data_IF_347130334022
#
_entry.id   IF_347130334022
#
_cell.length_a   1.000
_cell.length_b   1.000
_cell.length_c   1.000
_cell.angle_alpha   90.00
_cell.angle_beta   90.00
_cell.angle_gamma   90.00
#
_symmetry.space_group_name_H-M   'P 1'
#
loop_
_entity.id
_entity.type
_entity.pdbx_description
1 polymer ?
#
# COMPACT_ATOMS: atom_id res chain seq x y z
N UNK A 1 -31.62 2.97 -13.94
CA UNK A 1 -30.97 3.01 -14.98
C UNK A 1 -29.44 2.00 -14.62
N UNK A 2 -29.22 1.92 -15.85
CA UNK A 2 -28.07 0.61 -15.61
C UNK A 2 -26.69 1.59 -16.16
N UNK A 3 -25.81 1.00 -14.98
CA UNK A 3 -23.97 1.70 -15.75
C UNK A 3 -23.61 0.79 -15.75
N UNK A 4 -22.21 0.74 -16.65
CA UNK A 4 -21.24 -0.07 -16.68
C UNK A 4 -19.83 1.10 -16.58
N UNK A 5 -18.98 0.24 -15.64
CA UNK A 5 -17.78 0.39 -15.37
C UNK A 5 -16.74 1.02 -16.61
N UNK A 6 -16.37 2.13 -16.78
CA UNK A 6 -15.64 2.41 -18.02
C UNK A 6 -14.37 1.81 -17.80
N UNK A 7 -13.41 1.26 -18.44
CA UNK A 7 -12.26 0.10 -18.64
C UNK A 7 -11.34 1.53 -18.26
N UNK A 8 -10.27 0.65 -17.53
CA UNK A 8 -9.43 2.00 -17.17
C UNK A 8 -8.03 0.68 -16.85
N UNK A 9 -6.82 1.21 -16.85
CA UNK A 9 -5.86 0.81 -16.58
C UNK A 9 -5.20 1.50 -15.80
N UNK A 10 -5.24 0.91 -14.85
CA UNK A 10 -4.39 0.93 -13.57
C UNK A 10 -2.96 0.31 -12.70
N UNK A 11 -2.41 0.81 -11.58
CA UNK A 11 -0.94 0.24 -11.36
C UNK A 11 -1.36 -0.48 -9.71
N UNK A 12 -1.27 -1.64 -9.73
CA UNK A 12 -1.20 -2.47 -8.07
C UNK A 12 0.31 -2.84 -8.04
N UNK A 13 0.56 -3.43 -7.01
CA UNK A 13 1.29 -3.48 -6.30
C UNK A 13 1.56 -4.79 -5.65
N UNK A 14 1.52 -6.04 -5.40
CA UNK A 14 0.92 -6.81 -4.88
C UNK A 14 2.02 -7.05 -3.29
N UNK A 15 0.90 -6.58 -2.19
CA UNK A 15 1.87 -6.84 -0.88
C UNK A 15 1.66 -8.60 -0.36
N UNK A 16 2.73 -9.70 -0.86
CA UNK A 16 2.48 -10.80 -0.84
C UNK A 16 3.28 -11.17 0.19
N UNK A 17 4.11 -10.48 0.98
CA UNK A 17 4.47 -10.96 2.61
C UNK A 17 4.51 -9.44 3.06
N UNK A 18 5.06 -9.75 4.56
CA UNK A 18 5.69 -8.60 5.01
C UNK A 18 7.01 -8.83 5.22
N UNK A 19 8.38 -9.39 4.47
CA UNK A 19 9.26 -9.11 4.35
C UNK A 19 9.80 -7.85 4.22
N UNK A 20 11.03 -7.41 4.62
CA UNK A 20 11.94 -5.99 4.69
C UNK A 20 11.62 -5.89 2.73
N UNK A 21 12.01 -6.95 2.08
CA UNK A 21 11.67 -6.41 0.84
C UNK A 21 10.22 -5.96 0.36
N UNK A 22 9.24 -6.70 0.47
CA UNK A 22 8.25 -6.81 0.01
C UNK A 22 7.67 -5.25 0.50
N UNK A 23 8.31 -4.63 1.78
CA UNK A 23 7.67 -3.48 2.91
C UNK A 23 7.82 -2.73 1.99
N UNK A 24 9.59 -2.46 1.63
CA UNK A 24 10.44 -1.33 0.50
C UNK A 24 9.88 -1.13 -0.67
N UNK A 25 9.50 -2.19 -1.28
CA UNK A 25 8.81 -2.01 -2.72
C UNK A 25 7.26 -1.29 -2.61
N UNK A 26 7.01 -1.93 -1.46
CA UNK A 26 5.46 -1.14 -1.32
C UNK A 26 5.62 -0.07 -0.66
N UNK A 27 6.98 0.86 -0.17
CA UNK A 27 7.16 1.96 0.05
C UNK A 27 7.31 2.91 -1.43
N UNK A 28 8.30 2.27 -1.82
CA UNK A 28 8.54 2.74 -3.05
C UNK A 28 7.48 3.29 -3.90
N UNK A 29 6.53 1.87 -4.16
CA UNK A 29 4.93 2.07 -4.79
C UNK A 29 4.37 3.07 -4.58
N UNK A 30 4.00 3.59 -3.49
CA UNK A 30 2.97 4.52 -2.66
C UNK A 30 4.16 6.08 -2.81
N UNK A 31 5.42 5.83 -2.67
CA UNK A 31 6.22 7.52 -2.95
C UNK A 31 5.89 7.74 -1.33
N UNK A 32 5.78 6.75 -0.13
CA UNK A 32 5.58 7.32 1.24
C UNK A 32 7.28 7.41 1.28
N UNK A 33 7.39 8.39 2.28
CA UNK A 33 9.21 8.49 2.73
C UNK A 33 8.59 8.33 4.19
N UNK A 34 9.79 7.64 4.90
CA UNK A 34 9.88 7.71 6.71
C UNK A 34 10.72 8.92 6.74
N UNK A 35 10.02 9.52 7.70
CA UNK A 35 10.96 10.57 8.54
C UNK A 35 11.65 10.33 9.86
N UNK A 36 12.44 10.99 10.14
CA UNK A 36 12.57 11.20 11.37
C UNK A 36 11.95 11.95 12.45
N UNK A 37 11.47 11.92 12.82
CA UNK A 37 10.83 13.27 14.38
C UNK A 37 11.85 13.83 14.83
N UNK A 38 11.46 15.22 14.65
CA UNK A 38 12.71 16.18 15.38
C UNK A 38 12.83 15.83 16.60
N UNK A 39 13.80 16.27 17.16
CA UNK A 39 14.58 16.48 18.87
C UNK A 39 14.43 14.17 19.24
N UNK A 40 14.70 13.75 18.13
CA UNK A 40 14.63 12.42 18.84
C UNK A 40 16.22 11.72 18.17
N UNK A 41 17.61 12.20 18.37
CA UNK A 41 18.19 11.75 17.80
C UNK A 41 19.26 10.39 18.06
N UNK A 42 18.43 9.68 18.44
CA UNK A 42 18.34 8.18 19.16
C UNK A 42 18.04 7.09 17.79
N UNK A 43 17.03 8.43 17.35
CA UNK A 43 16.16 7.27 15.92
C UNK A 43 17.46 7.48 15.18
N UNK A 44 18.51 6.71 14.89
CA UNK A 44 19.47 6.19 13.89
C UNK A 44 18.88 5.55 12.44
N UNK A 45 17.68 4.89 12.88
CA UNK A 45 17.42 4.27 11.66
C UNK A 45 15.40 4.43 11.33
N UNK A 46 15.04 5.22 11.19
CA UNK A 46 13.53 5.24 10.64
C UNK A 46 12.69 4.51 10.17
N UNK A 47 13.61 3.86 9.08
CA UNK A 47 13.07 2.43 8.46
C UNK A 47 13.01 1.36 9.65
N UNK A 48 13.74 1.15 10.21
CA UNK A 48 13.64 0.46 11.09
C UNK A 48 12.54 0.27 11.85
N UNK A 49 12.35 1.72 12.67
CA UNK A 49 11.04 1.85 13.24
C UNK A 49 9.68 1.44 12.65
N UNK A 50 9.73 2.00 11.47
CA UNK A 50 8.58 1.67 10.47
C UNK A 50 8.26 0.14 10.53
N UNK A 51 9.59 -0.80 9.92
CA UNK A 51 9.52 -1.93 9.74
C UNK A 51 8.62 -2.62 10.73
N UNK A 52 9.27 -2.37 12.30
CA UNK A 52 8.01 -3.19 13.23
C UNK A 52 6.98 -2.41 13.51
N UNK A 53 6.50 -1.13 13.08
CA UNK A 53 5.47 -0.87 13.15
C UNK A 53 4.21 -1.45 12.24
N UNK A 54 4.98 -1.46 11.49
CA UNK A 54 4.40 -2.61 10.08
C UNK A 54 4.24 -3.72 10.40
N UNK A 55 5.10 -4.68 11.25
CA UNK A 55 4.65 -5.87 12.03
C UNK A 55 3.63 -5.95 12.83
N UNK A 56 4.32 -5.10 13.71
CA UNK A 56 2.97 -5.04 14.85
C UNK A 56 1.65 -5.03 14.55
N UNK A 57 1.53 -3.78 13.04
CA UNK A 57 -0.17 -4.18 13.34
C UNK A 57 -0.22 -4.81 12.19
N UNK A 58 0.29 -5.79 11.87
CA UNK A 58 0.20 -6.76 10.39
C UNK A 58 -0.19 -6.52 9.07
N UNK A 59 0.19 -5.39 8.89
CA UNK A 59 0.14 -4.45 7.46
C UNK A 59 0.84 -3.11 7.37
N UNK A 60 0.48 -2.42 6.07
CA UNK A 60 0.91 -1.05 6.16
C UNK A 60 -0.50 0.13 6.07
N UNK A 61 -0.58 1.09 6.59
CA UNK A 61 -1.53 2.01 6.59
C UNK A 61 -1.23 2.81 5.10
N UNK A 62 -2.42 2.53 4.64
CA UNK A 62 -2.54 3.29 3.40
C UNK A 62 -3.47 4.57 3.97
N UNK A 63 -2.73 5.82 3.48
CA UNK A 63 -3.78 6.79 4.26
C UNK A 63 -4.65 7.06 2.44
N UNK A 64 -6.06 7.35 2.83
CA UNK A 64 -6.89 7.10 1.43
C UNK A 64 -7.85 8.83 2.06
N UNK A 65 -8.74 9.12 1.26
CA UNK A 65 -9.30 10.11 1.27
C UNK A 65 -10.80 9.83 2.19
N UNK A 66 -10.97 8.64 2.33
CA UNK A 66 -12.03 8.14 3.64
C UNK A 66 -11.07 7.46 4.82
N UNK A 67 -10.45 8.32 4.90
CA UNK A 67 -9.25 7.85 6.48
C UNK A 67 -8.35 6.75 5.91
N UNK A 68 -7.98 5.94 7.71
CA UNK A 68 -6.35 5.32 7.33
C UNK A 68 -7.58 3.86 6.91
N UNK A 69 -6.46 3.40 5.95
CA UNK A 69 -7.09 1.67 5.64
C UNK A 69 -5.62 1.15 5.98
N UNK A 70 -5.81 -0.77 6.43
CA UNK A 70 -4.65 -1.00 6.25
C UNK A 70 -4.67 -2.04 5.43
N UNK A 71 -3.33 -2.39 4.40
CA UNK A 71 -3.02 -3.51 3.73
C UNK A 71 -2.23 -4.47 4.62
N UNK A 72 -2.92 -5.66 4.67
CA UNK A 72 -2.35 -6.67 4.92
C UNK A 72 -1.55 -7.98 3.87
N UNK A 73 -0.83 -8.59 4.61
CA UNK A 73 -0.35 -9.69 4.01
C UNK A 73 -1.27 -10.39 3.07
N UNK A 74 -1.16 -10.38 1.34
CA UNK A 74 -1.45 -11.22 0.67
C UNK A 74 -2.33 -9.77 -0.23
N UNK A 75 -2.98 -8.35 0.29
CA UNK A 75 -3.65 -7.85 -0.51
C UNK A 75 -2.38 -6.85 -1.41
N UNK A 76 -3.41 -6.40 -2.37
CA UNK A 76 -2.88 -5.74 -3.32
C UNK A 76 -2.90 -4.43 -3.06
N UNK A 77 -1.89 -3.12 -3.30
CA UNK A 77 -2.32 -1.56 -3.09
C UNK A 77 -2.63 -1.43 -4.67
N UNK A 78 -3.32 -0.63 -5.03
CA UNK A 78 -3.91 -0.14 -5.79
C UNK A 78 -3.63 1.34 -6.15
N UNK A 79 -2.91 1.82 -7.19
CA UNK A 79 -2.73 3.13 -7.71
C UNK A 79 -3.86 3.68 -8.47
N UNK A 80 -5.23 4.42 -8.31
CA UNK A 80 -6.03 5.01 -9.13
C UNK A 80 -5.69 6.31 -9.80
N UNK A 81 -6.75 6.56 -10.06
CA UNK A 81 -5.93 6.92 -11.95
C UNK A 81 -6.09 8.67 -11.49
N UNK A 82 -6.39 9.03 -10.28
CA UNK A 82 -6.54 10.30 -9.25
C UNK A 82 -4.81 10.10 -8.92
N UNK A 83 -3.84 9.31 -8.96
CA UNK A 83 -2.70 9.07 -8.44
C UNK A 83 -2.99 8.52 -6.50
N UNK A 84 -4.28 8.46 -6.09
CA UNK A 84 -4.64 8.04 -4.90
C UNK A 84 -4.14 6.49 -4.67
N UNK A 85 -4.24 6.45 -3.37
CA UNK A 85 -3.59 4.60 -3.11
C UNK A 85 -4.65 4.04 -2.34
N UNK A 86 -5.11 2.56 -2.29
CA UNK A 86 -6.04 2.33 -1.44
C UNK A 86 -5.69 1.02 -2.02
N UNK A 87 -5.99 0.04 -0.51
CA UNK A 87 -5.84 -1.24 -0.53
C UNK A 87 -6.88 -2.41 -1.48
N UNK A 88 -6.48 -3.43 -1.74
CA UNK A 88 -7.85 -4.79 -2.06
C UNK A 88 -7.47 -5.82 -1.91
N UNK A 89 -8.58 -6.91 -1.30
CA UNK A 89 -8.34 -8.03 -0.91
C UNK A 89 -7.89 -8.59 -2.85
N UNK A 90 -7.05 -9.50 -2.03
CA UNK A 90 -6.33 -10.16 -3.57
C UNK A 90 -7.88 -11.30 -4.23
N UNK A 91 -9.27 -11.70 -3.82
CA UNK A 91 -9.69 -12.65 -4.15
C UNK A 91 -10.69 -11.16 -5.18
N UNK A 92 -10.82 -9.59 -4.87
CA UNK A 92 -11.86 -8.93 -5.29
C UNK A 92 -10.79 -8.68 -6.15
N UNK A 93 -9.54 -8.57 -6.18
CA UNK A 93 -8.55 -7.74 -6.85
C UNK A 93 -8.62 -8.73 -8.37
N UNK A 94 -8.53 -10.37 -8.28
CA UNK A 94 -8.50 -11.14 -9.18
C UNK A 94 -9.76 -11.14 -10.21
N UNK A 95 -10.87 -10.80 -9.30
CA UNK A 95 -12.85 -10.72 -10.04
C UNK A 95 -12.90 -9.37 -10.52
N UNK A 96 -11.97 -8.32 -10.06
CA UNK A 96 -12.05 -6.65 -10.84
C UNK A 96 -11.41 -6.56 -11.87
N UNK A 97 -9.88 -7.19 -11.90
CA UNK A 97 -8.84 -6.40 -13.20
C UNK A 97 -8.16 -7.80 -13.77
N UNK A 98 -8.18 -8.07 -14.91
CA UNK A 98 -6.92 -8.80 -15.36
C UNK A 98 -5.34 -8.00 -15.69
N UNK A 99 -4.30 -8.56 -15.71
CA UNK A 99 -2.89 -8.27 -16.17
C UNK A 99 -3.33 -7.99 -17.54
N UNK A 100 -2.69 -6.24 -17.98
CA UNK A 100 -2.23 -6.16 -19.00
C UNK A 100 -0.91 -6.24 -19.53
N UNK A 101 -0.57 -6.40 -20.77
CA UNK A 101 1.13 -5.92 -21.00
C UNK A 101 0.98 -5.09 -21.98
#
# INVERSE_FOLDING_TARGET
>A
MKYRKKPVVIEAYHLKDLSRKSICEALSFTGQTVEIPKGFPEYDNPLEDYLYNVWDNNGIIIETLEGNHLASEGDYIIKGIQGEFYPCKPDIFEETYSEVD
#
